data_IF_422534676892
#
_entry.id   IF_422534676892
#
_cell.length_a   1.000
_cell.length_b   1.000
_cell.length_c   1.000
_cell.angle_alpha   90.00
_cell.angle_beta   90.00
_cell.angle_gamma   90.00
#
_symmetry.space_group_name_H-M   'P 1'
#
loop_
_entity.id
_entity.type
_entity.pdbx_description
1 polymer ?
#
# COMPACT_ATOMS: atom_id res chain seq x y z
N UNK A 1 -1.79 -23.70 -14.63
CA UNK A 1 -1.48 -22.66 -15.58
C UNK A 1 -1.79 -21.10 -15.18
N UNK A 2 -1.36 -20.19 -15.25
CA UNK A 2 -2.02 -18.90 -15.28
C UNK A 2 -2.31 -18.36 -16.47
N UNK A 3 -3.62 -18.10 -16.60
CA UNK A 3 -4.31 -17.32 -17.71
C UNK A 3 -4.11 -15.80 -17.66
N UNK A 4 -3.80 -15.75 -18.99
CA UNK A 4 -3.40 -14.24 -19.01
C UNK A 4 -4.89 -13.70 -19.74
N UNK A 5 -6.07 -12.80 -19.58
CA UNK A 5 -7.15 -12.45 -20.29
C UNK A 5 -7.03 -10.92 -19.96
N UNK A 6 -7.84 -10.35 -20.89
CA UNK A 6 -8.29 -8.73 -20.85
C UNK A 6 -9.86 -8.77 -20.55
N UNK A 7 -10.44 -7.42 -19.84
CA UNK A 7 -11.82 -7.17 -19.16
C UNK A 7 -11.96 -5.72 -19.51
N UNK A 8 -12.75 -5.54 -20.42
CA UNK A 8 -13.38 -3.94 -20.40
C UNK A 8 -14.31 -3.82 -19.53
N UNK A 9 -14.42 -3.06 -18.76
CA UNK A 9 -15.66 -2.33 -18.10
C UNK A 9 -16.64 -1.57 -18.74
N UNK A 10 -17.75 -1.33 -18.34
CA UNK A 10 -18.70 -0.56 -19.10
C UNK A 10 -18.16 0.98 -18.77
N UNK A 11 -17.42 1.27 -18.46
CA UNK A 11 -16.89 2.05 -18.39
C UNK A 11 -15.84 3.02 -19.41
N UNK A 12 -15.34 1.49 -20.28
CA UNK A 12 -14.83 1.34 -21.57
C UNK A 12 -13.01 1.32 -20.83
N UNK A 13 -13.21 1.64 -19.63
CA UNK A 13 -11.78 0.90 -19.10
C UNK A 13 -11.24 -0.30 -19.14
N UNK A 14 -9.97 -1.12 -19.69
CA UNK A 14 -9.18 -2.18 -20.62
C UNK A 14 -8.09 -2.20 -19.27
N UNK A 15 -8.56 -3.70 -18.33
CA UNK A 15 -7.33 -4.21 -17.74
C UNK A 15 -7.17 -5.86 -18.07
N UNK A 16 -5.70 -5.65 -18.63
CA UNK A 16 -5.11 -6.88 -18.52
C UNK A 16 -4.90 -8.04 -17.12
N UNK A 17 -5.25 -9.13 -16.59
CA UNK A 17 -5.59 -9.95 -15.52
C UNK A 17 -4.95 -11.47 -15.91
N UNK A 18 -3.95 -11.40 -14.75
CA UNK A 18 -3.17 -12.61 -14.91
C UNK A 18 -3.94 -13.26 -13.51
N UNK A 19 -4.54 -14.69 -14.21
CA UNK A 19 -5.49 -15.48 -13.35
C UNK A 19 -5.12 -16.81 -12.93
N UNK A 20 -4.66 -17.26 -11.46
CA UNK A 20 -4.12 -18.07 -11.36
C UNK A 20 -5.18 -19.19 -10.76
N UNK A 21 -4.05 -20.83 -10.92
CA UNK A 21 -5.15 -21.75 -11.17
C UNK A 21 -5.94 -21.62 -9.10
N UNK A 22 -6.04 -21.05 -8.03
CA UNK A 22 -7.04 -20.28 -7.40
C UNK A 22 -7.84 -19.54 -7.36
N UNK A 23 -7.60 -19.07 -8.85
CA UNK A 23 -8.94 -18.33 -9.30
C UNK A 23 -9.03 -16.92 -8.67
N UNK A 24 -7.60 -16.55 -8.04
CA UNK A 24 -7.49 -14.78 -7.79
C UNK A 24 -7.12 -14.55 -8.85
N UNK A 25 -7.45 -13.17 -9.91
CA UNK A 25 -7.02 -12.22 -10.20
C UNK A 25 -5.54 -11.38 -10.19
N UNK A 26 -4.82 -11.12 -10.57
CA UNK A 26 -3.89 -10.14 -10.20
C UNK A 26 -4.03 -9.08 -11.55
N UNK A 27 -3.09 -8.29 -11.43
CA UNK A 27 -3.35 -7.32 -12.76
C UNK A 27 -1.89 -7.90 -13.31
N UNK A 28 -1.65 -7.60 -14.69
CA UNK A 28 -0.84 -8.60 -15.80
C UNK A 28 0.28 -7.44 -15.29
N UNK A 29 0.49 -6.60 -15.01
CA UNK A 29 1.98 -6.12 -14.64
C UNK A 29 2.30 -6.53 -13.00
N UNK A 30 1.27 -7.45 -12.61
CA UNK A 30 1.89 -7.52 -11.29
C UNK A 30 3.30 -8.22 -10.81
N UNK A 31 4.15 -8.37 -10.22
CA UNK A 31 5.64 -8.93 -9.72
C UNK A 31 5.22 -10.23 -9.47
N UNK A 32 5.97 -11.35 -9.95
CA UNK A 32 5.57 -12.68 -9.17
C UNK A 32 5.78 -13.19 -8.14
N UNK A 33 6.78 -12.46 -7.41
CA UNK A 33 7.14 -12.11 -5.54
C UNK A 33 6.30 -12.01 -5.21
N UNK A 34 5.82 -10.68 -5.75
CA UNK A 34 4.56 -9.77 -4.83
C UNK A 34 3.09 -11.00 -5.02
N UNK A 35 2.83 -11.56 -6.26
CA UNK A 35 1.58 -12.34 -6.58
C UNK A 35 1.78 -13.31 -5.23
N UNK A 36 2.82 -14.21 -5.55
CA UNK A 36 3.00 -15.09 -4.52
C UNK A 36 3.13 -15.03 -2.85
N UNK A 37 3.28 -13.55 -2.60
CA UNK A 37 3.70 -13.05 -1.07
C UNK A 37 2.07 -13.01 -0.75
N UNK A 38 1.15 -12.23 -1.78
CA UNK A 38 -0.14 -11.72 -1.78
C UNK A 38 -0.82 -13.33 -1.14
N UNK A 39 -0.63 -14.02 -1.97
CA UNK A 39 -1.48 -15.47 -2.10
C UNK A 39 -0.64 -16.43 -1.10
N UNK A 40 0.16 -16.08 -0.37
CA UNK A 40 0.34 -16.36 1.22
C UNK A 40 0.02 -15.96 2.14
N UNK A 41 0.16 -14.47 2.13
CA UNK A 41 -0.99 -13.73 3.15
C UNK A 41 -2.42 -13.74 3.29
N UNK A 42 -3.20 -14.56 1.70
CA UNK A 42 -4.57 -14.37 1.82
C UNK A 42 -4.59 -15.71 2.66
N UNK A 43 -4.44 -16.90 2.67
CA UNK A 43 -4.09 -18.13 3.68
C UNK A 43 -4.26 -18.15 4.91
N UNK A 44 -3.34 -16.75 5.43
CA UNK A 44 -2.59 -16.61 6.81
C UNK A 44 -3.38 -15.69 7.35
N UNK A 45 -4.17 -14.43 6.76
CA UNK A 45 -5.16 -14.00 7.42
C UNK A 45 -3.96 -12.49 7.98
N UNK A 46 -2.64 -12.54 7.94
CA UNK A 46 -2.05 -11.43 8.75
C UNK A 46 -2.21 -10.45 8.57
N UNK A 47 -2.23 -9.34 9.68
CA UNK A 47 -2.52 -8.09 9.58
C UNK A 47 -1.05 -7.62 8.62
N UNK A 48 -0.94 -6.57 7.78
CA UNK A 48 -0.17 -6.44 6.85
C UNK A 48 0.11 -4.90 6.81
N UNK A 49 0.94 -4.38 6.26
CA UNK A 49 0.92 -2.90 5.88
C UNK A 49 1.75 -2.84 4.24
N UNK A 50 1.09 -2.05 3.92
CA UNK A 50 1.05 -1.99 1.84
C UNK A 50 2.13 -0.57 2.16
N UNK A 51 2.75 -0.20 1.37
CA UNK A 51 3.32 0.94 0.40
C UNK A 51 2.93 0.72 -0.91
N UNK A 52 2.11 1.81 -1.56
CA UNK A 52 2.14 1.84 -3.17
C UNK A 52 3.09 3.37 -3.41
N UNK A 53 3.51 3.09 -4.39
CA UNK A 53 4.57 3.60 -5.04
C UNK A 53 4.96 3.39 -6.73
N UNK A 54 5.78 4.31 -6.96
CA UNK A 54 6.32 3.89 -8.77
C UNK A 54 6.94 2.82 -8.69
N UNK A 55 7.03 1.53 -9.55
CA UNK A 55 7.24 0.42 -9.38
C UNK A 55 8.81 0.98 -10.42
N UNK A 56 8.90 1.57 -11.47
CA UNK A 56 9.92 2.09 -12.19
C UNK A 56 11.34 2.66 -11.13
N UNK A 57 11.00 3.40 -10.22
CA UNK A 57 11.87 4.39 -9.03
C UNK A 57 11.36 3.81 -7.98
N UNK A 58 10.64 2.97 -7.58
CA UNK A 58 11.07 2.53 -6.21
C UNK A 58 10.13 3.78 -4.92
N UNK A 59 9.78 4.99 -5.39
CA UNK A 59 8.93 5.94 -4.50
C UNK A 59 7.63 5.36 -4.34
N UNK A 60 7.75 5.90 -2.88
CA UNK A 60 6.47 5.68 -2.10
C UNK A 60 5.88 6.88 -2.39
N UNK A 61 4.15 6.96 -2.42
CA UNK A 61 3.09 7.74 -2.77
C UNK A 61 2.53 8.06 -1.23
N UNK A 62 3.45 7.90 -0.03
CA UNK A 62 2.62 7.97 1.01
C UNK A 62 1.55 8.01 1.86
N UNK A 63 0.94 7.02 0.70
CA UNK A 63 -0.33 6.97 1.12
C UNK A 63 -0.37 6.44 2.86
N UNK A 64 -1.85 7.07 3.61
CA UNK A 64 -1.93 6.87 5.17
C UNK A 64 -3.68 5.86 5.09
N UNK A 65 -4.16 5.78 4.20
CA UNK A 65 -5.35 5.33 4.23
C UNK A 65 -5.50 3.92 3.78
N UNK A 66 -6.32 3.01 3.47
CA UNK A 66 -6.45 1.61 2.85
C UNK A 66 -5.09 0.81 2.60
N UNK A 67 -3.77 1.19 3.72
CA UNK A 67 -2.44 0.51 3.55
C UNK A 67 -2.08 -0.26 4.92
N UNK A 68 -3.66 -0.74 5.36
CA UNK A 68 -3.04 -1.98 6.51
C UNK A 68 -4.62 -2.82 6.56
N UNK A 69 -3.92 -3.82 6.50
CA UNK A 69 -5.10 -4.62 6.75
C UNK A 69 -5.08 -6.14 6.74
N UNK A 70 -5.32 -7.28 6.07
CA UNK A 70 -5.00 -8.64 5.99
C UNK A 70 -5.45 -8.93 4.54
N UNK A 71 -4.63 -9.73 3.63
CA UNK A 71 -5.59 -9.81 2.22
C UNK A 71 -6.88 -10.78 2.41
N UNK A 72 -7.56 -10.46 1.11
CA UNK A 72 -9.29 -10.88 1.40
C UNK A 72 -9.13 -11.39 -0.21
N UNK A 73 -9.89 -11.96 -0.63
CA UNK A 73 -10.33 -12.10 -2.16
C UNK A 73 -12.12 -11.70 -2.45
N UNK A 74 -11.91 -10.79 -3.62
CA UNK A 74 -13.68 -10.66 -3.46
C UNK A 74 -14.43 -11.38 -4.32
N UNK A 75 -15.57 -11.73 -4.65
CA UNK A 75 -16.42 -12.72 -4.94
C UNK A 75 -17.24 -12.40 -5.82
N UNK A 76 -16.92 -11.23 -6.64
CA UNK A 76 -17.33 -10.70 -8.18
C UNK A 76 -16.88 -11.85 -9.10
N UNK A 77 -16.97 -11.32 -10.56
CA UNK A 77 -16.73 -12.12 -12.03
C UNK A 77 -15.25 -12.29 -12.08
N UNK A 78 -14.74 -11.20 -11.57
CA UNK A 78 -13.65 -11.42 -11.53
C UNK A 78 -12.75 -10.84 -10.09
N UNK A 79 -12.47 -12.00 -9.38
CA UNK A 79 -11.71 -12.14 -7.84
C UNK A 79 -10.47 -11.80 -7.73
N UNK A 80 -10.28 -10.41 -7.51
CA UNK A 80 -9.36 -9.42 -7.26
C UNK A 80 -8.90 -9.74 -5.82
N UNK A 81 -7.69 -10.00 -5.55
CA UNK A 81 -7.35 -9.39 -3.98
C UNK A 81 -8.05 -8.40 -3.28
N UNK A 82 -8.19 -8.41 -1.91
CA UNK A 82 -8.87 -7.01 -1.22
C UNK A 82 -7.95 -7.00 0.29
N UNK A 83 -7.74 -5.62 0.13
CA UNK A 83 -6.79 -5.30 1.43
C UNK A 83 -8.06 -5.48 2.25
N UNK A 84 -8.28 -5.67 3.26
CA UNK A 84 -9.59 -5.72 4.75
C UNK A 84 -9.14 -5.23 5.79
N UNK A 85 -9.94 -4.66 6.80
CA UNK A 85 -9.84 -3.67 8.17
C UNK A 85 -10.01 -4.64 9.41
N UNK A 86 -9.01 -4.87 10.08
CA UNK A 86 -9.40 -4.99 11.22
C UNK A 86 -11.07 -5.19 11.96
N UNK A 87 -11.87 -6.54 11.56
CA UNK A 87 -13.23 -5.78 11.83
C UNK A 87 -14.02 -6.25 10.64
N UNK A 88 -13.56 -5.49 9.51
CA UNK A 88 -14.75 -5.75 8.29
C UNK A 88 -14.77 -7.19 7.44
N UNK A 89 -15.77 -6.65 6.86
CA UNK A 89 -15.77 -8.21 5.98
C UNK A 89 -15.52 -7.90 4.54
N UNK A 90 -15.18 -7.30 3.99
CA UNK A 90 -14.50 -6.64 3.11
C UNK A 90 -13.58 -5.38 2.59
N UNK A 91 -13.44 -4.59 1.63
CA UNK A 91 -12.71 -3.79 1.39
C UNK A 91 -11.81 -3.16 0.05
N UNK A 92 -11.31 -2.36 -0.25
CA UNK A 92 -10.83 -2.17 -1.42
C UNK A 92 -10.29 -2.85 -2.39
N UNK A 93 -9.67 -3.24 -3.51
CA UNK A 93 -9.38 -3.51 -4.43
C UNK A 93 -7.99 -3.32 -4.40
N UNK A 94 -7.27 -3.90 -4.17
CA UNK A 94 -5.66 -3.52 -4.35
C UNK A 94 -4.93 -3.38 -5.65
N UNK A 95 -4.57 -2.23 -5.89
CA UNK A 95 -3.07 -1.73 -6.86
C UNK A 95 -2.08 -2.54 -6.81
N UNK A 96 -2.48 -3.91 -7.18
CA UNK A 96 -1.31 -4.95 -7.08
C UNK A 96 -0.16 -4.54 -7.54
N UNK A 97 -0.29 -3.73 -8.91
CA UNK A 97 0.78 -3.28 -9.81
C UNK A 97 1.70 -2.37 -9.12
N UNK A 98 1.26 -1.88 -8.33
CA UNK A 98 1.79 -0.30 -7.50
C UNK A 98 2.58 -0.97 -5.86
N UNK A 99 2.42 -2.02 -5.77
CA UNK A 99 2.85 -1.94 -4.87
C UNK A 99 4.61 -2.50 -4.73
N UNK A 100 5.51 -1.04 -3.54
CA UNK A 100 6.94 -1.28 -3.46
C UNK A 100 7.42 -1.90 -2.71
N UNK A 101 6.46 -1.80 -1.13
CA UNK A 101 6.50 -2.96 -0.24
C UNK A 101 5.64 -3.10 0.80
N UNK A 102 5.74 -4.03 1.21
CA UNK A 102 4.68 -4.55 2.57
C UNK A 102 5.54 -5.22 3.40
N UNK A 103 5.10 -4.54 4.81
CA UNK A 103 5.75 -5.08 5.52
C UNK A 103 4.81 -5.85 6.63
N UNK A 104 4.95 -6.55 7.59
CA UNK A 104 4.41 -7.49 8.75
C UNK A 104 4.46 -6.16 10.26
N UNK A 105 3.96 -6.12 11.17
CA UNK A 105 4.61 -5.82 12.37
C UNK A 105 5.50 -6.21 12.77
N UNK A 106 6.32 -6.92 12.44
CA UNK A 106 7.44 -6.90 12.70
C UNK A 106 8.59 -7.15 12.10
N UNK A 107 8.53 -7.29 10.96
CA UNK A 107 9.50 -7.13 9.88
C UNK A 107 8.80 -6.56 8.31
N UNK A 108 9.94 -6.39 7.54
CA UNK A 108 9.57 -6.10 6.05
C UNK A 108 9.13 -7.92 5.39
N UNK A 109 8.23 -7.39 4.40
CA UNK A 109 8.20 -9.21 3.69
C UNK A 109 8.66 -8.64 2.23
N UNK A 110 8.31 -7.79 2.25
CA UNK A 110 8.98 -7.55 0.73
C UNK A 110 9.40 -6.27 0.56
N UNK A 111 10.06 -5.51 -0.35
CA UNK A 111 10.42 -4.35 -0.69
C UNK A 111 11.03 -4.07 -2.03
N UNK A 112 10.61 -3.25 -3.00
CA UNK A 112 11.70 -2.93 -3.64
C UNK A 112 12.98 -2.49 -4.05
N UNK A 113 13.58 -2.96 -4.48
CA UNK A 113 15.00 -2.82 -4.37
C UNK A 113 15.70 -1.68 -4.35
N UNK A 114 15.23 -0.10 -4.99
CA UNK A 114 15.34 1.08 -4.76
C UNK A 114 14.30 1.62 -4.07
N UNK A 115 13.40 0.50 -3.14
CA UNK A 115 12.53 1.64 -2.21
C UNK A 115 12.91 2.74 -1.36
N UNK A 116 12.13 3.74 -1.53
CA UNK A 116 12.38 5.09 -1.23
C UNK A 116 11.11 6.01 -0.23
N UNK A 117 11.11 6.61 0.81
CA UNK A 117 10.40 7.51 1.10
C UNK A 117 10.52 9.10 0.69
N UNK A 118 11.81 9.28 0.20
CA UNK A 118 12.44 11.02 0.09
C UNK A 118 12.65 11.15 1.58
N UNK A 119 13.31 12.69 2.02
CA UNK A 119 13.71 13.14 2.90
C UNK A 119 12.82 13.71 3.78
N UNK A 120 12.35 13.09 4.85
CA UNK A 120 11.09 13.14 5.41
C UNK A 120 11.73 13.99 7.06
N UNK A 121 11.79 15.37 7.05
CA UNK A 121 11.96 15.96 7.90
C UNK A 121 11.10 16.87 8.67
N UNK A 122 10.92 16.73 10.29
CA UNK A 122 9.98 17.57 11.20
C UNK A 122 10.54 18.63 11.44
N UNK A 123 10.15 19.72 11.04
CA UNK A 123 10.22 21.53 11.23
C UNK A 123 9.30 21.93 12.15
N UNK A 124 9.96 23.21 12.34
CA UNK A 124 8.58 23.98 12.95
C UNK A 124 8.28 25.53 12.09
N UNK A 125 7.18 25.34 11.43
CA UNK A 125 6.62 26.27 10.21
C UNK A 125 5.62 27.60 11.54
N UNK A 126 5.75 27.88 10.38
CA UNK A 126 5.43 29.52 10.73
C UNK A 126 3.50 29.60 10.60
N UNK A 127 2.52 28.54 10.53
CA UNK A 127 1.63 28.64 10.51
C UNK A 127 1.42 28.50 12.32
N UNK A 128 0.95 29.34 12.83
CA UNK A 128 0.80 29.42 14.44
C UNK A 128 -0.76 28.56 14.65
N UNK A 129 -1.37 28.35 14.26
CA UNK A 129 -2.74 27.15 14.56
C UNK A 129 -2.53 25.59 14.04
N UNK A 130 -1.09 24.82 13.35
CA UNK A 130 -0.14 24.11 13.14
C UNK A 130 0.79 24.31 12.71
N UNK A 131 1.76 24.55 13.66
CA UNK A 131 3.40 24.84 13.92
C UNK A 131 4.35 23.93 13.47
N UNK A 132 3.74 23.02 13.55
CA UNK A 132 4.57 21.62 12.96
C UNK A 132 4.68 20.74 12.25
N UNK A 133 5.47 21.05 11.07
CA UNK A 133 5.43 20.37 9.88
C UNK A 133 6.17 19.08 8.90
N UNK A 134 5.59 18.72 8.72
CA UNK A 134 6.47 17.68 8.03
C UNK A 134 6.69 17.68 6.40
N UNK A 135 7.86 17.61 5.93
CA UNK A 135 8.72 18.45 5.24
C UNK A 135 8.82 16.64 3.79
N UNK A 136 8.36 16.49 2.89
CA UNK A 136 8.78 15.54 2.12
C UNK A 136 9.56 16.10 0.76
N UNK A 137 10.87 16.19 0.76
CA UNK A 137 12.27 16.43 -0.43
C UNK A 137 11.43 17.94 -0.44
N UNK A 138 11.53 18.54 0.45
CA UNK A 138 11.70 19.98 0.67
C UNK A 138 10.21 20.61 0.74
N UNK A 139 8.94 19.97 0.57
CA UNK A 139 7.84 20.17 -0.09
C UNK A 139 7.16 20.22 1.19
N UNK A 140 6.13 20.60 1.99
CA UNK A 140 5.28 20.44 2.99
C UNK A 140 4.40 19.60 2.40
N UNK A 141 4.35 18.32 3.86
CA UNK A 141 3.28 17.42 3.14
C UNK A 141 1.98 17.41 4.00
N UNK A 142 2.23 17.22 5.06
CA UNK A 142 1.42 17.36 6.14
C UNK A 142 1.74 18.45 7.33
N UNK A 143 0.50 19.23 8.09
CA UNK A 143 0.75 19.95 9.43
C UNK A 143 0.25 19.30 10.61
N UNK A 144 0.84 19.73 11.85
CA UNK A 144 -0.16 18.90 13.27
C UNK A 144 0.23 20.26 14.16
N UNK A 145 -0.77 19.95 14.86
CA UNK A 145 -0.91 21.23 16.49
C UNK A 145 0.31 20.81 17.33
N UNK A 146 0.31 19.34 17.37
CA UNK A 146 1.31 18.64 18.28
C UNK A 146 2.51 18.34 17.96
N UNK A 147 3.87 18.37 18.34
CA UNK A 147 5.23 17.87 17.89
C UNK A 147 4.85 16.21 18.03
N UNK A 148 4.34 15.91 18.73
CA UNK A 148 4.24 14.43 19.34
C UNK A 148 3.32 13.74 17.92
N UNK A 149 2.39 14.23 17.13
CA UNK A 149 1.52 14.08 16.49
C UNK A 149 2.12 14.32 15.51
N UNK A 150 3.15 14.83 14.62
CA UNK A 150 3.84 15.13 13.92
C UNK A 150 5.00 14.02 13.29
N UNK A 151 5.96 13.73 14.57
CA UNK A 151 6.80 12.97 14.62
C UNK A 151 6.26 11.07 15.00
N UNK A 152 5.17 10.90 15.47
CA UNK A 152 4.74 9.74 15.03
C UNK A 152 3.89 9.72 13.53
N UNK A 153 3.86 10.31 13.07
CA UNK A 153 3.29 10.57 11.57
C UNK A 153 4.75 10.11 10.95
N UNK A 154 5.89 11.49 11.24
CA UNK A 154 6.96 10.96 10.66
C UNK A 154 7.17 9.44 10.62
N UNK A 155 7.50 8.66 11.13
CA UNK A 155 7.82 7.52 12.30
C UNK A 155 6.84 6.67 10.98
N UNK A 156 5.56 6.82 11.15
CA UNK A 156 4.47 6.13 10.14
C UNK A 156 5.27 6.54 8.44
N UNK A 157 5.37 7.73 7.83
CA UNK A 157 5.88 7.93 6.54
C UNK A 157 7.01 6.81 6.39
N UNK A 158 7.94 6.76 7.50
CA UNK A 158 9.06 6.27 7.34
C UNK A 158 9.11 5.01 7.24
N UNK A 159 7.91 4.44 7.53
CA UNK A 159 8.07 2.95 8.04
C UNK A 159 8.77 2.29 9.12
N UNK A 160 9.04 3.32 9.73
CA UNK A 160 9.71 3.09 11.68
C UNK A 160 8.52 2.46 12.48
N UNK A 161 6.82 2.63 12.27
CA UNK A 161 5.50 2.75 12.92
C UNK A 161 4.64 2.02 11.96
N UNK A 162 4.28 0.87 12.59
CA UNK A 162 3.52 0.29 11.36
C UNK A 162 1.66 0.64 11.46
N UNK A 163 1.44 1.18 12.05
CA UNK A 163 0.14 2.09 12.14
C UNK A 163 -0.04 3.56 12.73
N UNK A 164 -0.41 4.47 12.60
CA UNK A 164 -1.16 6.13 12.88
C UNK A 164 -1.46 5.72 14.49
N UNK A 165 -2.45 4.78 14.39
CA UNK A 165 -3.16 4.04 16.04
C UNK A 165 -2.56 3.98 17.06
#
# INVERSE_FOLDING_TARGET
>A
MTQIFEHTFDTGHCIQYQRLPSGTCYHADTPEPVVDLLEQLRQSRRNIRLYYGDTQTGQSWHDEHDVIGWIGRSTGTIKVPLLIEPGDIGGPALLDHCIVRVDSPRQVLYQHDDFRVGTVELVRGELKRLPWEICIDGSVHARFKVKTEARQYQDFIQGKRFALI
#
